data_IF_346568703984
#
_entry.id   IF_346568703984
#
_cell.length_a   1.000
_cell.length_b   1.000
_cell.length_c   1.000
_cell.angle_alpha   90.00
_cell.angle_beta   90.00
_cell.angle_gamma   90.00
#
_symmetry.space_group_name_H-M   'P 1'
#
loop_
_entity.id
_entity.type
_entity.pdbx_description
1 polymer ?
#
# COMPACT_ATOMS: atom_id res chain seq x y z
N UNK A 1 8.97 -12.25 -5.22
CA UNK A 1 9.39 -12.75 -4.23
C UNK A 1 9.13 -12.59 -2.81
N UNK A 2 9.75 -11.34 -2.39
CA UNK A 2 9.09 -10.86 -1.06
C UNK A 2 7.94 -10.77 -0.77
N UNK A 3 6.54 -10.48 -1.54
CA UNK A 3 5.83 -10.39 -1.11
C UNK A 3 5.25 -11.59 -0.90
N UNK A 4 5.49 -13.07 -1.47
CA UNK A 4 5.61 -13.98 -0.99
C UNK A 4 5.60 -14.79 0.37
N UNK A 5 6.85 -13.97 0.83
CA UNK A 5 7.94 -14.38 2.01
C UNK A 5 6.69 -13.63 3.36
N UNK A 6 6.36 -12.12 2.80
CA UNK A 6 5.49 -11.23 3.55
C UNK A 6 4.27 -12.16 4.11
N UNK A 7 3.53 -12.84 2.70
CA UNK A 7 2.26 -13.80 3.19
C UNK A 7 2.38 -14.93 3.98
N UNK A 8 3.65 -15.38 3.33
CA UNK A 8 3.90 -16.90 4.52
C UNK A 8 4.54 -16.56 5.51
N UNK A 9 5.00 -15.68 6.20
CA UNK A 9 5.51 -15.23 7.31
C UNK A 9 4.06 -14.90 8.30
N UNK A 10 3.30 -14.39 7.36
CA UNK A 10 1.73 -13.98 8.54
C UNK A 10 1.39 -15.64 8.65
N UNK A 11 1.19 -16.27 7.45
CA UNK A 11 0.43 -17.39 7.82
C UNK A 11 1.10 -18.33 8.96
N UNK A 12 2.12 -18.52 9.10
CA UNK A 12 2.87 -19.35 9.94
C UNK A 12 3.16 -18.40 11.25
N UNK A 13 2.90 -17.38 11.44
CA UNK A 13 3.18 -16.52 12.22
C UNK A 13 4.64 -16.13 12.83
N UNK A 14 5.90 -16.41 11.62
CA UNK A 14 6.60 -15.71 12.04
C UNK A 14 7.26 -14.44 11.93
N UNK A 15 7.16 -13.84 13.09
CA UNK A 15 7.32 -12.16 13.34
C UNK A 15 8.79 -12.11 12.75
N UNK A 16 9.68 -12.55 12.92
CA UNK A 16 11.38 -12.28 12.22
C UNK A 16 11.77 -12.24 10.78
N UNK A 17 10.90 -13.07 10.07
CA UNK A 17 10.60 -12.95 8.67
C UNK A 17 9.63 -12.41 8.27
N UNK A 18 8.65 -11.57 8.58
CA UNK A 18 7.34 -10.74 8.47
C UNK A 18 8.12 -9.19 8.63
N UNK A 19 8.91 -9.20 10.00
CA UNK A 19 9.93 -7.53 10.05
C UNK A 19 10.99 -7.90 8.87
N UNK A 20 11.31 -9.08 8.17
CA UNK A 20 12.72 -8.33 7.41
C UNK A 20 12.06 -8.27 6.27
N UNK A 21 10.65 -8.72 5.98
CA UNK A 21 10.31 -8.82 4.41
C UNK A 21 9.72 -7.27 4.02
N UNK A 22 8.92 -6.70 5.31
CA UNK A 22 8.60 -5.45 5.66
C UNK A 22 9.92 -4.59 5.41
N UNK A 23 10.74 -4.70 5.98
CA UNK A 23 11.99 -3.86 5.54
C UNK A 23 12.47 -3.71 4.09
N UNK A 24 12.61 -4.57 3.62
CA UNK A 24 12.85 -4.91 2.56
C UNK A 24 11.98 -4.09 1.42
N UNK A 25 10.74 -5.05 1.01
CA UNK A 25 9.96 -3.98 0.41
C UNK A 25 9.35 -2.55 0.55
N UNK A 26 9.88 -2.50 2.26
CA UNK A 26 9.54 -0.62 2.36
C UNK A 26 10.87 0.12 2.02
N UNK A 27 12.22 -0.05 1.58
CA UNK A 27 13.08 -0.04 0.97
C UNK A 27 13.02 1.05 0.13
N UNK A 28 13.90 1.58 -1.32
CA UNK A 28 13.99 1.91 -1.95
C UNK A 28 14.89 0.99 -2.95
N UNK A 29 15.31 -0.23 -2.85
CA UNK A 29 15.08 -0.98 -3.64
C UNK A 29 14.22 -2.31 -4.39
N UNK A 30 12.92 -2.16 -3.28
CA UNK A 30 11.91 -2.53 -3.61
C UNK A 30 10.95 -1.73 -4.60
N UNK A 31 10.74 -2.38 -6.42
CA UNK A 31 10.10 -1.59 -6.91
C UNK A 31 8.60 -1.69 -6.92
N UNK A 32 8.34 -1.64 -5.55
CA UNK A 32 6.29 -1.50 -5.38
C UNK A 32 6.10 0.32 -5.63
N UNK A 33 4.64 0.21 -6.58
CA UNK A 33 4.27 1.43 -6.53
C UNK A 33 3.14 1.18 -5.21
N UNK A 34 2.78 2.38 -5.38
CA UNK A 34 1.72 3.14 -4.17
C UNK A 34 0.98 2.65 -3.87
N UNK A 35 0.13 1.96 -4.45
CA UNK A 35 -1.13 1.38 -4.64
C UNK A 35 -0.78 -0.24 -3.71
N UNK A 36 0.09 -0.61 -4.68
CA UNK A 36 0.65 -1.89 -3.88
C UNK A 36 0.92 -1.70 -2.31
N UNK A 37 1.77 -0.97 -2.03
CA UNK A 37 2.29 -0.45 -0.75
C UNK A 37 0.81 -0.12 0.25
N UNK A 38 -0.03 0.50 -0.30
CA UNK A 38 -1.24 0.68 0.39
C UNK A 38 -2.04 -0.65 0.64
N UNK A 39 -2.17 -1.27 -0.84
CA UNK A 39 -3.12 -2.57 -0.56
C UNK A 39 -2.28 -3.74 0.74
N UNK A 40 -0.74 -3.96 0.48
CA UNK A 40 -0.27 -4.59 1.01
C UNK A 40 -0.59 -4.40 2.94
N UNK A 41 -0.14 -2.95 2.66
CA UNK A 41 -0.51 -2.26 4.16
C UNK A 41 -2.30 -3.05 4.99
N UNK A 42 -2.61 -2.83 4.40
CA UNK A 42 -4.03 -2.75 4.65
C UNK A 42 -4.11 -4.45 5.38
N UNK A 43 -3.91 -5.41 3.86
CA UNK A 43 -4.22 -6.91 4.20
C UNK A 43 -2.94 -7.41 5.07
N UNK A 44 -1.74 -6.58 5.37
CA UNK A 44 -0.67 -7.17 6.40
C UNK A 44 -0.77 -6.11 7.35
N UNK A 45 -1.91 -5.52 7.84
CA UNK A 45 -1.47 -4.03 8.95
C UNK A 45 0.10 -3.89 9.14
N UNK A 46 0.59 -3.01 8.21
CA UNK A 46 1.86 -2.04 7.98
C UNK A 46 1.62 -0.66 7.94
N UNK A 47 0.70 -0.04 9.21
CA UNK A 47 0.93 1.12 9.26
C UNK A 47 1.80 2.03 9.12
N UNK A 48 3.03 1.55 8.83
CA UNK A 48 4.19 3.02 8.74
C UNK A 48 4.10 3.18 7.05
N UNK A 49 3.33 2.26 6.36
CA UNK A 49 3.00 2.47 4.98
C UNK A 49 2.04 3.30 4.26
N UNK A 50 0.86 3.09 5.19
CA UNK A 50 -0.47 3.97 5.06
C UNK A 50 -0.60 5.09 4.73
N UNK A 51 -0.10 5.57 5.49
CA UNK A 51 -0.11 7.54 4.93
C UNK A 51 0.74 7.93 4.19
N UNK A 52 1.82 7.19 4.40
CA UNK A 52 2.78 8.02 3.37
C UNK A 52 2.42 7.57 1.54
N UNK A 53 1.72 6.34 1.37
CA UNK A 53 1.32 5.50 0.04
C UNK A 53 0.38 6.55 -0.21
N UNK A 54 -0.67 6.53 0.72
CA UNK A 54 -1.96 7.52 0.47
C UNK A 54 -1.37 9.06 -0.07
N UNK A 55 -0.83 9.99 0.77
CA UNK A 55 -0.63 10.84 0.42
C UNK A 55 0.02 11.00 -1.06
N UNK A 56 1.13 10.02 -1.57
CA UNK A 56 1.75 10.14 -2.87
C UNK A 56 0.55 9.97 -4.04
N UNK A 57 -0.76 9.14 -3.48
CA UNK A 57 -1.58 9.06 -3.96
C UNK A 57 -2.61 10.09 -4.65
N UNK A 58 -2.55 10.80 -3.08
CA UNK A 58 -3.30 12.27 -3.28
C UNK A 58 -2.78 13.37 -3.80
N UNK A 59 -1.33 12.97 -3.98
CA UNK A 59 -0.21 14.09 -4.86
C UNK A 59 -0.04 14.33 -5.81
N UNK A 60 -0.29 13.15 -6.65
CA UNK A 60 -0.26 12.62 -8.73
C UNK A 60 -0.78 13.27 -8.86
N UNK A 61 -0.99 13.68 -10.19
CA UNK A 61 -1.27 14.28 -11.57
C UNK A 61 -2.36 13.03 -11.85
N UNK A 62 -2.18 11.74 -11.99
CA UNK A 62 -2.77 10.80 -12.37
C UNK A 62 -4.20 10.59 -11.78
N UNK A 63 -5.44 10.33 -12.78
CA UNK A 63 -6.44 9.53 -11.64
C UNK A 63 -5.87 8.34 -10.96
N UNK A 64 -6.86 7.95 -10.08
CA UNK A 64 -6.88 7.12 -9.29
C UNK A 64 -7.76 5.80 -11.10
N UNK A 65 -6.89 4.62 -11.30
CA UNK A 65 -7.81 3.95 -12.54
C UNK A 65 -8.82 2.80 -11.88
N UNK A 66 -9.23 2.24 -12.86
CA UNK A 66 -10.34 1.10 -12.00
C UNK A 66 -9.60 0.15 -11.97
N UNK A 67 -8.15 -0.40 -12.38
CA UNK A 67 -7.53 -1.39 -11.80
C UNK A 67 -6.88 -1.45 -9.94
N UNK A 68 -6.53 0.13 -10.22
CA UNK A 68 -5.48 0.58 -9.26
C UNK A 68 -7.34 0.74 -7.97
N UNK A 69 -8.45 0.86 -8.02
CA UNK A 69 -9.39 0.94 -7.35
C UNK A 69 -9.84 -0.16 -6.88
N UNK A 70 -9.89 -1.24 -7.94
CA UNK A 70 -10.53 -2.31 -7.37
C UNK A 70 -9.31 -2.99 -6.56
N UNK A 71 -8.03 -3.18 -6.64
CA UNK A 71 -7.21 -3.22 -5.78
C UNK A 71 -7.38 -2.75 -3.98
N UNK A 72 -7.42 -1.16 -3.81
CA UNK A 72 -7.69 -0.28 -2.79
C UNK A 72 -8.79 -0.87 -2.49
N UNK A 73 -9.65 -1.08 -2.87
CA UNK A 73 -11.50 -1.07 -3.12
C UNK A 73 -12.13 -0.27 -2.34
N UNK A 74 -13.27 -0.02 -2.84
CA UNK A 74 -13.96 0.94 -2.94
C UNK A 74 -13.91 1.93 -1.72
N UNK A 75 -13.72 1.60 0.01
CA UNK A 75 -13.94 2.72 0.62
C UNK A 75 -12.97 3.48 0.37
N UNK A 76 -11.49 2.94 0.58
CA UNK A 76 -10.15 4.02 0.23
C UNK A 76 -10.00 4.21 -0.89
N UNK A 77 -11.10 3.68 -1.88
CA UNK A 77 -10.78 4.76 -2.92
C UNK A 77 -11.50 5.93 -3.45
N UNK A 78 -13.27 5.60 -2.26
CA UNK A 78 -13.89 6.76 -2.26
C UNK A 78 -13.08 7.87 -1.36
N UNK A 79 -12.49 7.46 -0.23
CA UNK A 79 -12.00 7.94 0.66
C UNK A 79 -11.07 9.02 0.29
N UNK A 80 -9.74 8.54 -0.61
CA UNK A 80 -9.04 9.25 -1.68
C UNK A 80 -9.56 9.88 -2.46
N UNK A 81 -10.69 9.91 -3.08
CA UNK A 81 -10.84 10.74 -4.13
C UNK A 81 -11.66 12.10 -3.21
N UNK A 82 -12.07 12.07 -2.34
CA UNK A 82 -12.66 13.12 -1.26
C UNK A 82 -11.26 14.14 -0.75
N UNK A 83 -10.28 13.17 -0.65
CA UNK A 83 -8.83 13.90 -0.21
C UNK A 83 -8.62 14.85 -1.58
N UNK A 84 -8.79 14.26 -2.30
CA UNK A 84 -8.06 14.72 -3.46
C UNK A 84 -9.22 16.25 -4.08
N UNK A 85 -10.15 15.87 -4.12
CA UNK A 85 -11.10 16.92 -4.55
C UNK A 85 -10.73 18.05 -3.22
N UNK A 86 -10.49 17.80 -2.17
CA UNK A 86 -10.29 18.75 -1.28
C UNK A 86 -9.38 19.60 -1.30
N UNK A 87 -7.92 18.92 -2.17
CA UNK A 87 -6.81 19.51 -2.36
C UNK A 87 -6.98 20.56 -3.09
N UNK A 88 -7.68 20.88 -3.72
CA UNK A 88 -7.92 21.68 -5.29
C UNK A 88 -6.78 21.07 -5.99
N UNK A 89 -6.84 19.96 -6.62
CA UNK A 89 -6.10 19.31 -7.52
C UNK A 89 -6.82 18.81 -8.55
#
# INVERSE_FOLDING_TARGET
QWISVLKLSMMWECTSLRTAAISWLGSSSATLGNVEKVALAMQCDIKGWLLPSLLALAQRHDPITVEEGRRLGIETSMKLASVREGLRL
#
